data_IF_618349146608
#
_entry.id   IF_618349146608
#
_cell.length_a   1.000
_cell.length_b   1.000
_cell.length_c   1.000
_cell.angle_alpha   90.00
_cell.angle_beta   90.00
_cell.angle_gamma   90.00
#
_symmetry.space_group_name_H-M   'P 1'
#
loop_
_entity.id
_entity.type
_entity.pdbx_description
1 polymer ?
#
# COMPACT_ATOMS: atom_id res chain seq x y z
N UNK A 1 14.58 4.48 7.78
CA UNK A 1 13.47 3.64 8.05
C UNK A 1 14.26 2.80 9.23
N UNK A 2 13.09 2.74 10.47
CA UNK A 2 13.41 2.16 11.35
C UNK A 2 12.80 0.70 11.01
N UNK A 3 13.32 -0.59 11.92
CA UNK A 3 12.79 -1.82 11.61
C UNK A 3 11.26 -1.67 12.18
N UNK A 4 10.18 -0.96 12.88
CA UNK A 4 9.34 -1.22 13.14
C UNK A 4 8.55 -0.26 11.94
N UNK A 5 9.00 0.55 11.32
CA UNK A 5 8.44 1.63 10.12
C UNK A 5 8.90 0.11 9.17
N UNK A 6 9.19 -0.54 8.93
CA UNK A 6 9.38 -1.19 7.82
C UNK A 6 8.41 -2.13 8.14
N UNK A 7 8.35 -2.66 8.86
CA UNK A 7 7.43 -3.93 9.05
C UNK A 7 6.00 -3.41 9.28
N UNK A 8 5.63 -1.84 9.51
CA UNK A 8 4.05 -1.12 9.44
C UNK A 8 4.07 -0.70 7.62
N UNK A 9 4.76 -0.99 7.40
CA UNK A 9 4.95 -1.03 5.43
C UNK A 9 4.45 -2.00 5.15
N UNK A 10 4.98 -2.99 5.58
CA UNK A 10 4.82 -3.76 4.72
C UNK A 10 3.27 -4.64 4.89
N UNK A 11 2.88 -4.56 6.22
CA UNK A 11 1.33 -4.68 7.02
C UNK A 11 0.74 -4.07 5.86
N UNK A 12 1.14 -2.96 6.02
CA UNK A 12 -0.49 -1.87 5.31
C UNK A 12 -0.20 -2.86 4.00
N UNK A 13 0.60 -2.60 2.90
CA UNK A 13 0.93 -3.13 1.60
C UNK A 13 0.33 -4.45 1.49
N UNK A 14 0.43 -5.53 2.56
CA UNK A 14 0.17 -7.09 2.86
C UNK A 14 -2.16 -6.44 2.49
N UNK A 15 -2.24 -6.07 3.47
CA UNK A 15 -3.51 -5.25 3.57
C UNK A 15 -4.15 -4.70 2.46
N UNK A 16 -3.84 -3.87 2.05
CA UNK A 16 -4.27 -3.41 0.64
C UNK A 16 -4.11 -4.24 -0.60
N UNK A 17 -3.27 -5.14 -1.05
CA UNK A 17 -3.11 -6.35 -1.56
C UNK A 17 -4.53 -7.50 -1.67
N UNK A 18 -4.60 -7.47 -0.12
CA UNK A 18 -5.86 -8.61 0.17
C UNK A 18 -7.04 -7.89 0.03
N UNK A 19 -7.25 -6.76 0.30
CA UNK A 19 -8.49 -5.87 0.28
C UNK A 19 -8.83 -5.49 -1.18
N UNK A 20 -7.55 -5.87 -2.20
CA UNK A 20 -7.91 -4.92 -3.41
C UNK A 20 -8.29 -6.47 -4.30
N UNK A 21 -7.82 -7.69 -3.85
CA UNK A 21 -8.02 -9.08 -4.36
C UNK A 21 -9.66 -9.24 -4.21
N UNK A 22 -10.26 -9.09 -3.18
CA UNK A 22 -11.49 -9.28 -2.64
C UNK A 22 -12.19 -8.13 -3.05
N UNK A 23 -12.05 -6.68 -3.49
CA UNK A 23 -12.40 -5.83 -4.49
C UNK A 23 -12.87 -6.64 -5.76
N UNK A 24 -11.84 -7.09 -6.71
CA UNK A 24 -12.02 -8.01 -7.57
C UNK A 24 -13.23 -9.22 -7.58
N UNK A 25 -12.88 -9.91 -6.56
CA UNK A 25 -13.60 -10.89 -6.31
C UNK A 25 -15.47 -10.68 -6.46
N UNK A 26 -15.41 -9.74 -5.25
CA UNK A 26 -16.65 -9.11 -5.41
C UNK A 26 -17.54 -8.59 -6.44
N UNK A 27 -16.53 -7.43 -7.09
CA UNK A 27 -16.95 -6.56 -8.54
C UNK A 27 -17.58 -7.92 -9.60
N UNK A 28 -16.51 -9.37 -10.06
CA UNK A 28 -16.75 -10.05 -11.08
C UNK A 28 -17.87 -10.78 -10.69
N UNK A 29 -18.47 -11.26 -9.14
CA UNK A 29 -19.87 -11.74 -8.74
C UNK A 29 -20.42 -10.70 -8.77
N UNK A 30 -20.55 -9.47 -8.61
CA UNK A 30 -21.56 -8.60 -8.70
C UNK A 30 -21.61 -8.43 -10.64
N UNK A 31 -21.48 -8.76 -11.76
CA UNK A 31 -21.23 -8.30 -12.88
C UNK A 31 -21.82 -9.53 -13.48
N UNK A 32 -21.63 -10.92 -12.52
CA UNK A 32 -22.32 -12.20 -12.52
C UNK A 32 -23.81 -12.14 -13.05
N UNK A 33 -24.39 -11.13 -10.97
CA UNK A 33 -25.52 -10.88 -10.90
C UNK A 33 -26.65 -10.56 -12.21
N UNK A 34 -25.62 -9.05 -12.41
CA UNK A 34 -26.39 -8.22 -13.41
C UNK A 34 -26.83 -8.80 -14.68
N UNK A 35 -25.65 -9.80 -15.38
CA UNK A 35 -25.61 -10.47 -16.47
C UNK A 35 -27.26 -11.63 -16.41
N UNK A 36 -27.39 -12.22 -15.33
CA UNK A 36 -28.18 -13.05 -14.74
C UNK A 36 -29.37 -12.27 -14.61
N UNK A 37 -29.64 -11.26 -14.13
CA UNK A 37 -30.79 -10.14 -14.29
C UNK A 37 -30.99 -9.95 -15.82
N UNK A 38 -30.28 -9.87 -16.46
CA UNK A 38 -30.81 -9.40 -17.74
C UNK A 38 -31.28 -10.42 -18.80
N UNK A 39 -30.38 -11.77 -18.47
CA UNK A 39 -30.91 -13.06 -18.90
C UNK A 39 -32.84 -13.42 -18.03
N UNK A 40 -32.97 -13.34 -17.04
CA UNK A 40 -34.15 -13.98 -16.35
C UNK A 40 -35.30 -12.68 -17.10
N UNK A 41 -34.81 -11.04 -17.45
CA UNK A 41 -36.02 -10.25 -17.81
C UNK A 41 -36.13 -10.40 -19.40
N UNK A 42 -35.58 -10.85 -20.07
CA UNK A 42 -35.55 -11.26 -21.54
C UNK A 42 -36.80 -12.30 -21.49
N UNK A 43 -36.22 -13.62 -20.45
CA UNK A 43 -37.26 -14.17 -20.36
C UNK A 43 -38.40 -14.11 -19.69
N UNK A 44 -38.78 -12.82 -18.97
CA UNK A 44 -40.18 -12.56 -18.52
C UNK A 44 -40.37 -11.85 -19.52
N UNK A 45 -40.03 -11.05 -20.40
CA UNK A 45 -40.74 -10.15 -21.82
C UNK A 45 -41.12 -11.13 -22.81
N UNK A 46 -40.15 -12.59 -23.19
CA UNK A 46 -40.94 -13.36 -23.73
C UNK A 46 -42.33 -13.34 -23.34
N UNK A 47 -42.16 -14.09 -22.22
CA UNK A 47 -43.29 -14.77 -21.60
C UNK A 47 -44.35 -13.78 -21.82
N UNK A 48 -44.65 -12.92 -21.56
CA UNK A 48 -45.18 -11.67 -21.69
C UNK A 48 -45.69 -11.21 -23.25
N UNK A 49 -45.20 -11.46 -24.00
CA UNK A 49 -45.11 -11.54 -25.32
C UNK A 49 -46.17 -12.38 -25.60
N UNK A 50 -46.09 -13.64 -25.59
CA UNK A 50 -47.30 -14.71 -25.75
C UNK A 50 -48.07 -14.56 -24.88
N UNK A 51 -48.19 -13.88 -23.34
CA UNK A 51 -49.36 -13.54 -23.16
C UNK A 51 -50.51 -12.26 -23.32
N UNK A 52 -49.94 -11.26 -23.83
CA UNK A 52 -50.42 -10.32 -25.63
C UNK A 52 -50.89 -10.94 -26.40
N UNK A 53 -50.29 -11.80 -26.91
CA UNK A 53 -50.80 -12.20 -28.27
C UNK A 53 -52.20 -13.43 -27.67
N UNK A 54 -52.17 -13.58 -26.67
CA UNK A 54 -53.30 -14.25 -26.34
C UNK A 54 -54.44 -13.47 -25.37
N UNK A 55 -54.48 -12.28 -25.42
CA UNK A 55 -55.26 -11.51 -24.89
C UNK A 55 -55.33 -11.39 -23.38
N UNK A 56 -54.23 -12.03 -23.09
CA UNK A 56 -54.03 -11.48 -21.18
C UNK A 56 -53.69 -11.21 -20.91
N UNK A 57 -52.44 -10.01 -21.63
CA UNK A 57 -51.85 -8.82 -21.04
C UNK A 57 -51.84 -7.82 -21.86
N UNK A 58 -51.69 -6.62 -21.37
CA UNK A 58 -51.61 -5.51 -21.93
C UNK A 58 -50.24 -5.03 -23.50
N UNK A 59 -50.62 -4.85 -24.51
CA UNK A 59 -49.15 -4.25 -25.25
C UNK A 59 -48.57 -3.53 -24.58
N UNK A 60 -48.76 -2.71 -23.70
CA UNK A 60 -48.00 -1.76 -22.81
C UNK A 60 -47.15 -2.52 -21.97
N UNK A 61 -47.08 -3.68 -21.62
CA UNK A 61 -46.17 -4.55 -20.65
C UNK A 61 -45.18 -5.01 -21.43
N UNK A 62 -45.34 -5.20 -22.80
CA UNK A 62 -43.99 -5.70 -23.50
C UNK A 62 -42.69 -3.92 -23.77
N UNK A 63 -43.66 -3.12 -23.94
CA UNK A 63 -42.79 -1.79 -23.65
C UNK A 63 -41.80 -1.41 -22.34
N UNK A 64 -43.04 -1.55 -21.51
CA UNK A 64 -42.21 -1.60 -19.85
C UNK A 64 -41.47 -2.94 -19.99
N UNK A 65 -41.07 -4.04 -20.32
CA UNK A 65 -40.25 -5.12 -19.92
C UNK A 65 -39.08 -5.11 -20.42
N UNK A 66 -39.42 -3.98 -22.12
CA UNK A 66 -38.05 -3.75 -22.47
C UNK A 66 -37.50 -2.91 -21.89
N UNK A 67 -37.81 -1.87 -21.59
CA UNK A 67 -37.42 -0.69 -20.95
C UNK A 67 -37.09 -1.15 -19.49
N UNK A 68 -37.10 -1.98 -19.21
CA UNK A 68 -36.49 -3.11 -18.14
C UNK A 68 -35.34 -3.56 -18.36
N UNK A 69 -35.49 -4.15 -19.19
CA UNK A 69 -34.14 -5.06 -19.92
C UNK A 69 -32.95 -3.74 -20.46
N UNK A 70 -33.17 -2.69 -20.52
CA UNK A 70 -32.22 -1.90 -21.13
C UNK A 70 -31.81 -1.40 -19.27
N UNK A 71 -32.36 -1.20 -18.63
CA UNK A 71 -31.77 -0.47 -17.45
C UNK A 71 -30.87 -1.86 -16.97
N UNK A 72 -31.64 -2.80 -17.03
CA UNK A 72 -30.20 -4.01 -16.67
C UNK A 72 -28.93 -4.19 -17.73
N UNK A 73 -29.03 -4.03 -18.65
CA UNK A 73 -28.33 -3.59 -19.76
C UNK A 73 -27.16 -2.36 -19.00
N UNK A 74 -27.76 -1.31 -19.00
CA UNK A 74 -26.85 -0.47 -18.62
C UNK A 74 -25.99 -0.76 -17.05
N UNK A 75 -26.84 -1.75 -16.00
CA UNK A 75 -26.07 -1.87 -14.84
C UNK A 75 -24.96 -2.87 -15.24
N UNK A 76 -24.82 -3.65 -16.32
CA UNK A 76 -24.16 -4.89 -16.67
C UNK A 76 -22.97 -3.92 -16.95
N UNK A 77 -23.14 -2.73 -18.10
CA UNK A 77 -21.57 -1.97 -18.54
C UNK A 77 -21.26 -1.36 -17.48
N UNK A 78 -22.08 -0.90 -16.18
CA UNK A 78 -21.46 -0.44 -15.17
C UNK A 78 -20.57 -1.47 -14.16
N UNK A 79 -20.88 -2.50 -13.88
CA UNK A 79 -20.17 -3.61 -13.53
C UNK A 79 -19.40 -3.92 -14.07
N UNK A 80 -19.58 -3.83 -15.63
CA UNK A 80 -17.85 -4.12 -16.30
C UNK A 80 -16.92 -3.00 -16.29
N UNK A 81 -17.56 -1.85 -16.06
CA UNK A 81 -16.14 -1.27 -16.17
C UNK A 81 -15.71 -0.87 -14.17
N UNK A 82 -16.39 -1.26 -13.03
CA UNK A 82 -16.12 -1.55 -11.97
C UNK A 82 -15.32 -3.09 -11.59
N UNK A 83 -15.48 -4.05 -12.45
CA UNK A 83 -14.41 -5.10 -12.25
C UNK A 83 -13.47 -4.08 -13.06
N UNK A 84 -13.12 -3.94 -14.32
CA UNK A 84 -11.95 -2.90 -14.61
C UNK A 84 -11.35 -2.45 -14.22
N UNK A 85 -11.77 -1.26 -12.97
CA UNK A 85 -10.90 -0.33 -12.37
C UNK A 85 -10.94 -1.40 -11.20
N UNK A 86 -11.35 -2.60 -10.46
CA UNK A 86 -10.66 -3.03 -9.39
C UNK A 86 -9.69 -4.26 -9.80
N UNK A 87 -9.50 -4.78 -10.98
CA UNK A 87 -8.36 -5.15 -12.21
C UNK A 87 -7.46 -4.69 -12.04
N UNK A 88 -7.43 -3.39 -12.18
CA UNK A 88 -6.41 -2.81 -12.66
C UNK A 88 -5.44 -1.87 -11.12
N UNK A 89 -6.66 -2.12 -10.07
CA UNK A 89 -5.65 -1.98 -9.20
C UNK A 89 -5.08 -2.74 -8.27
N UNK A 90 -6.06 -3.89 -8.84
CA UNK A 90 -4.81 -4.92 -7.90
C UNK A 90 -3.32 -5.30 -8.67
N UNK A 91 -3.80 -4.72 -10.10
CA UNK A 91 -2.52 -5.33 -11.37
C UNK A 91 -1.49 -4.10 -10.42
N UNK A 92 -1.58 -2.81 -10.39
CA UNK A 92 -0.71 -1.89 -9.91
C UNK A 92 0.29 -2.12 -8.30
N UNK A 93 -0.85 -3.01 -7.99
CA UNK A 93 -0.16 -3.53 -6.31
C UNK A 93 0.56 -4.42 -6.44
N UNK A 94 0.76 -5.57 -7.55
CA UNK A 94 1.25 -6.75 -7.28
C UNK A 94 2.51 -6.77 -8.63
N UNK A 95 1.50 -5.91 -9.89
CA UNK A 95 2.77 -5.72 -10.88
C UNK A 95 3.92 -4.67 -10.73
N UNK A 96 5.19 -4.52 -11.00
CA UNK A 96 6.66 -3.71 -10.83
C UNK A 96 6.02 -2.44 -12.10
N UNK A 97 5.23 -2.99 -13.06
CA UNK A 97 5.34 -1.79 -14.27
C UNK A 97 3.71 -2.00 -15.21
N UNK A 98 3.46 -1.27 -15.88
CA UNK A 98 2.42 -1.90 -17.72
C UNK A 98 3.09 -2.44 -17.97
N UNK A 99 3.68 -2.78 -18.13
CA UNK A 99 4.85 -3.78 -19.73
C UNK A 99 5.22 -5.19 -19.11
N UNK A 100 4.28 -5.57 -17.59
CA UNK A 100 4.48 -6.77 -17.58
C UNK A 100 3.17 -7.74 -18.11
N UNK A 101 3.68 -9.11 -18.54
CA UNK A 101 3.20 -9.85 -19.16
C UNK A 101 2.07 -10.47 -18.72
N UNK A 102 1.27 -10.02 -17.62
CA UNK A 102 0.43 -10.00 -16.84
C UNK A 102 -0.51 -9.16 -17.39
N UNK A 103 -0.66 -7.93 -17.33
CA UNK A 103 -1.20 -6.39 -17.65
C UNK A 103 -2.29 -6.71 -18.53
N UNK A 104 -1.98 -7.45 -19.77
CA UNK A 104 -2.82 -7.39 -20.80
C UNK A 104 -3.59 -8.87 -20.47
N UNK A 105 -3.71 -9.43 -19.28
CA UNK A 105 -4.33 -10.75 -18.86
C UNK A 105 -5.14 -10.44 -18.17
N UNK A 106 -6.53 -11.12 -18.10
CA UNK A 106 -7.78 -10.92 -17.25
C UNK A 106 -7.12 -12.13 -15.91
N UNK A 107 -7.18 -11.44 -14.80
CA UNK A 107 -6.55 -11.58 -13.52
C UNK A 107 -8.35 -12.70 -13.13
N UNK A 108 -8.45 -14.25 -12.59
CA UNK A 108 -9.09 -15.07 -12.20
C UNK A 108 -8.93 -15.24 -11.06
N UNK A 109 -9.96 -14.69 -9.98
CA UNK A 109 -9.49 -15.38 -8.68
C UNK A 109 -10.17 -17.26 -8.68
N UNK A 110 -9.13 -17.25 -7.83
CA UNK A 110 -9.76 -19.31 -7.66
C UNK A 110 -10.06 -19.59 -6.44
N UNK A 111 -10.27 -18.61 -5.53
CA UNK A 111 -10.62 -18.80 -4.17
C UNK A 111 -12.06 -18.96 -3.72
N UNK A 112 -12.86 -20.24 -3.30
CA UNK A 112 -13.84 -20.85 -2.98
C UNK A 112 -14.11 -18.92 -1.58
N UNK A 113 -15.82 -18.76 -2.08
CA UNK A 113 -15.99 -17.67 -1.14
C UNK A 113 -16.69 -18.58 0.13
N UNK A 114 -16.00 -19.34 0.59
CA UNK A 114 -16.58 -19.78 1.97
C UNK A 114 -15.87 -18.93 3.22
N UNK A 115 -15.76 -18.00 3.72
CA UNK A 115 -15.56 -17.62 4.90
C UNK A 115 -15.45 -18.66 6.26
N UNK A 116 -14.95 -18.67 6.78
CA UNK A 116 -15.17 -19.39 8.07
C UNK A 116 -14.73 -18.48 8.71
N UNK A 117 -15.56 -18.54 10.13
CA UNK A 117 -15.72 -17.22 10.99
C UNK A 117 -14.32 -17.51 11.61
N UNK A 118 -13.59 -16.11 11.99
CA UNK A 118 -11.98 -16.52 12.91
C UNK A 118 -12.29 -17.49 14.36
N UNK A 119 -11.88 -18.53 14.07
CA UNK A 119 -11.91 -18.82 15.43
C UNK A 119 -10.84 -18.98 16.83
N UNK A 120 -10.69 -17.44 16.81
CA UNK A 120 -9.60 -16.94 18.16
C UNK A 120 -10.85 -16.35 18.82
N UNK A 121 -10.67 -16.40 20.05
CA UNK A 121 -11.53 -15.86 21.48
C UNK A 121 -10.82 -13.98 21.08
N UNK A 122 -11.89 -12.61 21.32
CA UNK A 122 -11.52 -12.21 21.22
C UNK A 122 -10.25 -11.46 22.03
N UNK A 123 -10.29 -12.09 23.62
CA UNK A 123 -9.48 -11.97 24.23
C UNK A 123 -7.84 -12.04 24.08
N UNK A 124 -7.88 -13.18 23.33
CA UNK A 124 -6.19 -13.52 22.95
C UNK A 124 -6.24 -13.08 21.41
N UNK A 125 -6.82 -12.46 20.90
CA UNK A 125 -6.68 -12.04 19.47
C UNK A 125 -6.18 -10.41 20.10
N UNK A 126 -6.97 -9.62 21.42
CA UNK A 126 -6.27 -8.75 21.69
C UNK A 126 -5.07 -8.54 22.42
N UNK A 127 -4.78 -9.61 23.00
CA UNK A 127 -3.84 -9.89 23.71
C UNK A 127 -2.20 -9.75 22.86
N UNK A 128 -2.72 -10.38 21.75
CA UNK A 128 -1.76 -10.75 20.59
C UNK A 128 -1.38 -9.88 19.22
N UNK A 129 -2.50 -8.88 19.63
CA UNK A 129 -2.24 -7.62 18.88
C UNK A 129 -1.94 -6.64 19.76
N UNK A 130 -1.78 -6.34 20.73
CA UNK A 130 -1.14 -5.35 22.13
C UNK A 130 0.53 -5.44 22.18
N UNK A 131 1.14 -7.08 21.94
CA UNK A 131 2.14 -6.97 21.37
C UNK A 131 3.02 -6.71 20.50
N UNK A 132 1.86 -7.35 19.05
CA UNK A 132 2.50 -7.02 17.86
C UNK A 132 2.25 -6.07 16.89
N UNK A 133 1.61 -4.84 17.53
CA UNK A 133 1.61 -3.46 17.12
C UNK A 133 2.53 -2.91 17.07
N UNK A 134 2.82 -2.27 15.41
CA UNK A 134 3.82 -1.81 15.31
C UNK A 134 4.07 0.05 15.65
N UNK A 135 2.99 0.37 15.72
CA UNK A 135 2.84 1.72 16.34
C UNK A 135 2.63 1.78 17.36
N UNK A 136 3.09 1.07 18.46
CA UNK A 136 3.25 1.02 19.75
C UNK A 136 4.65 0.94 20.40
N UNK A 137 5.08 0.06 19.54
CA UNK A 137 6.78 -0.25 19.08
C UNK A 137 7.53 1.23 18.73
N UNK A 138 6.72 2.09 18.06
CA UNK A 138 7.14 3.00 17.18
C UNK A 138 7.10 4.18 18.48
N UNK A 139 6.16 4.45 19.21
CA UNK A 139 5.76 4.85 20.05
C UNK A 139 6.69 5.15 20.98
N UNK A 140 6.65 3.85 21.42
CA UNK A 140 7.93 3.49 22.29
C UNK A 140 9.30 3.79 21.90
N UNK A 141 9.47 3.57 21.13
CA UNK A 141 10.66 4.51 20.20
C UNK A 141 11.12 5.62 20.24
N UNK A 142 9.76 6.21 19.95
CA UNK A 142 10.29 8.15 20.17
C UNK A 142 10.03 8.09 21.27
N UNK A 143 9.88 7.92 22.61
CA UNK A 143 9.85 8.12 23.58
C UNK A 143 11.11 8.01 24.38
N UNK A 144 11.57 6.81 23.76
CA UNK A 144 13.62 6.79 24.01
C UNK A 144 14.09 7.62 23.87
N UNK A 145 14.10 8.61 22.26
CA UNK A 145 14.63 9.45 21.26
C UNK A 145 14.69 10.50 22.31
N UNK A 146 13.72 10.50 22.81
CA UNK A 146 13.37 11.74 23.31
C UNK A 146 13.51 12.74 24.60
N UNK A 147 13.56 10.63 25.62
CA UNK A 147 14.62 10.77 26.76
C UNK A 147 15.69 10.86 26.36
N UNK A 148 16.49 10.20 25.43
CA UNK A 148 18.19 10.19 24.97
C UNK A 148 18.12 11.98 24.63
N UNK A 149 17.31 12.94 24.01
CA UNK A 149 18.07 14.24 23.25
C UNK A 149 17.48 14.95 24.85
N UNK A 150 17.09 14.32 25.59
CA UNK A 150 16.67 15.32 26.90
C UNK A 150 17.94 15.44 27.68
N UNK A 151 18.38 14.21 27.71
CA UNK A 151 19.65 13.64 28.43
C UNK A 151 20.80 14.74 27.90
N UNK A 152 20.65 14.47 26.66
CA UNK A 152 22.19 15.00 25.68
C UNK A 152 22.13 16.78 25.80
N UNK A 153 20.75 17.40 25.75
CA UNK A 153 20.00 18.68 25.67
C UNK A 153 20.69 19.07 27.57
N UNK A 154 20.10 17.96 28.08
CA UNK A 154 21.00 18.25 29.74
C UNK A 154 22.10 18.57 29.69
N UNK A 155 23.21 16.85 29.48
CA UNK A 155 24.59 17.56 29.29
C UNK A 155 25.26 18.67 28.48
N UNK A 156 24.67 19.25 27.38
CA UNK A 156 25.50 20.13 27.25
C UNK A 156 25.24 21.82 27.99
N UNK A 157 24.26 21.81 28.75
CA UNK A 157 24.37 23.05 29.62
C UNK A 157 25.36 22.52 30.69
N UNK A 158 26.42 21.73 30.74
CA UNK A 158 27.34 21.09 31.35
C UNK A 158 28.17 21.83 31.23
N UNK A 159 29.67 22.39 31.65
CA UNK A 159 31.10 22.84 31.34
C UNK A 159 31.58 21.59 30.67
N UNK A 160 32.21 21.60 29.16
CA UNK A 160 33.28 21.22 28.55
C UNK A 160 34.80 20.58 29.04
N UNK A 161 34.84 19.97 29.12
CA UNK A 161 36.51 19.97 29.56
C UNK A 161 37.53 19.01 28.82
N UNK A 162 38.22 19.75 28.00
CA UNK A 162 39.07 20.02 26.80
C UNK A 162 40.64 20.07 26.86
N UNK A 163 41.12 18.20 27.16
CA UNK A 163 42.56 18.18 27.49
C UNK A 163 43.75 18.93 26.03
N UNK A 164 44.24 19.29 26.22
CA UNK A 164 44.96 20.04 24.44
C UNK A 164 46.28 20.41 25.15
N UNK A 165 47.26 19.17 24.59
CA UNK A 165 48.98 19.58 25.02
C UNK A 165 49.34 19.89 23.43
N UNK A 166 50.26 21.29 23.73
CA UNK A 166 50.81 21.79 22.73
C UNK A 166 52.43 21.53 22.70
N UNK A 167 53.64 20.84 22.07
CA UNK A 167 54.90 20.79 22.23
C UNK A 167 54.91 21.55 21.56
N UNK A 168 55.89 22.74 21.61
CA UNK A 168 56.96 23.46 20.14
C UNK A 168 58.35 23.47 20.70
N UNK A 169 59.10 22.97 19.59
CA UNK A 169 60.21 22.86 19.42
C UNK A 169 61.51 24.21 18.74
N UNK A 170 61.24 25.06 19.41
CA UNK A 170 62.46 25.91 18.92
C UNK A 170 63.71 26.15 18.83
N UNK A 171 64.51 25.51 17.75
CA UNK A 171 65.63 25.17 18.16
C UNK A 171 66.36 26.88 17.23
N UNK A 172 66.71 27.48 18.52
CA UNK A 172 67.96 28.51 18.16
C UNK A 172 68.90 28.58 17.57
N UNK A 173 68.73 28.80 16.05
CA UNK A 173 69.95 29.68 15.36
C UNK A 173 70.75 30.74 16.21
N UNK A 174 71.86 30.79 16.91
CA UNK A 174 72.88 31.56 17.07
C UNK A 174 73.85 31.73 17.01
N UNK A 175 74.54 31.57 16.09
CA UNK A 175 76.04 32.15 15.95
C UNK A 175 77.32 31.70 16.39
N UNK A 176 78.22 31.86 15.08
CA UNK A 176 79.83 32.07 15.56
C UNK A 176 80.37 31.91 14.31
N UNK A 177 80.66 33.64 13.94
CA UNK A 177 81.81 33.66 12.69
C UNK A 177 82.77 32.92 13.20
N UNK A 178 83.50 32.93 11.70
CA UNK A 178 85.41 33.12 11.22
C UNK A 178 85.58 33.57 10.28
N UNK A 179 86.60 34.45 10.49
CA UNK A 179 87.39 35.39 9.03
C UNK A 179 88.44 33.59 8.48
N UNK A 180 88.65 35.03 7.70
CA UNK A 180 90.48 34.21 7.24
C UNK A 180 90.05 32.88 6.15
N UNK A 181 91.28 32.91 5.19
CA UNK A 181 91.66 33.67 3.89
C UNK A 181 91.80 33.03 2.40
N UNK A 182 92.32 33.58 1.54
CA UNK A 182 93.19 33.60 0.65
C UNK A 182 92.96 32.62 -1.07
N UNK A 183 92.87 33.54 -1.95
CA UNK A 183 93.94 33.22 -3.04
C UNK A 183 93.26 32.21 -4.29
N UNK A 184 93.09 33.02 -5.21
CA UNK A 184 93.47 32.78 -6.82
C UNK A 184 94.59 32.77 -6.72
N UNK A 185 94.80 31.94 -8.15
CA UNK A 185 94.28 32.35 -9.52
C UNK A 185 94.59 31.27 -10.52
N UNK A 186 93.93 31.83 -11.67
CA UNK A 186 94.00 30.48 -13.06
C UNK A 186 92.63 31.35 -14.12
#
# INVERSE_FOLDING_TARGET
MTDAQFRQSVIENINRVEQAYWDLVFALRNLQVQIDAVKQARTQLESNQRLVEKGVLAPIEIVSATAQITTFEQNVYSAQDTVTQAENTLKTLILKDRNADLWSRPLTPVTPVELQAPRVPLDAAIADALKNRPEIQQLQTNSEINKINTDYFRNQTKPQIDFIRHIHQQRSRRGRKSDYAHNDPG
#
